data_IF_081422571100
#
_entry.id   IF_081422571100
#
_cell.length_a   1.000
_cell.length_b   1.000
_cell.length_c   1.000
_cell.angle_alpha   90.00
_cell.angle_beta   90.00
_cell.angle_gamma   90.00
#
_symmetry.space_group_name_H-M   'P 1'
#
loop_
_entity.id
_entity.type
_entity.pdbx_description
1 polymer ?
#
# COMPACT_ATOMS: atom_id res chain seq x y z
N UNK A 1 -7.02 -21.83 22.99
CA UNK A 1 -7.80 -20.90 22.38
C UNK A 1 -8.89 -20.39 22.77
N UNK A 2 -9.52 -20.68 23.73
CA UNK A 2 -10.23 -19.73 24.96
C UNK A 2 -9.72 -18.69 25.19
N UNK A 3 -8.67 -18.42 25.80
CA UNK A 3 -7.67 -17.53 26.34
C UNK A 3 -7.39 -16.51 25.35
N UNK A 4 -7.64 -16.83 23.91
CA UNK A 4 -7.36 -15.83 22.94
C UNK A 4 -8.23 -15.29 22.80
N UNK A 5 -9.28 -16.03 22.42
CA UNK A 5 -10.84 -15.61 21.86
C UNK A 5 -11.17 -14.39 23.20
N UNK A 6 -10.78 -15.10 24.37
CA UNK A 6 -11.51 -13.84 25.71
C UNK A 6 -10.80 -12.87 25.93
N UNK A 7 -9.15 -12.80 25.04
CA UNK A 7 -8.88 -11.13 25.15
C UNK A 7 -9.22 -10.45 24.31
N UNK A 8 -9.80 -11.36 22.95
CA UNK A 8 -9.85 -10.55 21.74
C UNK A 8 -11.80 -9.89 22.07
N UNK A 9 -12.45 -10.34 22.85
CA UNK A 9 -13.75 -10.18 23.74
C UNK A 9 -13.65 -8.89 24.52
N UNK A 10 -13.06 -8.84 25.40
CA UNK A 10 -12.55 -7.74 26.01
C UNK A 10 -12.46 -6.34 25.70
N UNK A 11 -13.19 -5.99 24.87
CA UNK A 11 -12.76 -4.64 24.09
C UNK A 11 -11.60 -3.87 23.91
N UNK A 12 -10.78 -5.09 24.05
CA UNK A 12 -9.08 -4.59 23.53
C UNK A 12 -9.28 -4.29 21.84
N UNK A 13 -10.05 -4.77 21.20
CA UNK A 13 -10.27 -4.09 19.93
C UNK A 13 -9.87 -2.50 19.99
N UNK A 14 -10.27 -2.21 21.39
CA UNK A 14 -10.22 -0.04 20.98
C UNK A 14 -8.60 -0.17 21.26
N UNK A 15 -7.51 -1.07 22.04
CA UNK A 15 -6.05 -1.27 22.03
C UNK A 15 -5.60 -2.10 21.40
N UNK A 16 -6.52 -2.71 20.76
CA UNK A 16 -6.06 -3.16 19.17
C UNK A 16 -6.76 -2.66 18.18
N UNK A 17 -6.06 -1.01 18.09
CA UNK A 17 -7.07 -0.04 16.87
C UNK A 17 -6.09 -0.24 15.44
N UNK A 18 -5.16 -1.10 15.56
CA UNK A 18 -4.56 -1.30 14.20
C UNK A 18 -5.58 -2.20 13.29
N UNK A 19 -6.15 -1.20 12.65
CA UNK A 19 -7.32 -1.79 11.40
C UNK A 19 -6.94 -1.26 10.25
N UNK A 20 -6.81 -1.90 9.00
CA UNK A 20 -6.92 -1.33 7.66
C UNK A 20 -7.86 -0.24 7.52
N UNK A 21 -7.29 0.70 6.46
CA UNK A 21 -7.34 2.24 6.63
C UNK A 21 -6.93 2.46 4.79
N UNK A 22 -8.39 3.14 4.39
CA UNK A 22 -7.77 3.86 3.29
C UNK A 22 -7.43 5.44 2.67
N UNK A 23 -7.34 5.73 4.84
CA UNK A 23 -6.88 7.33 5.01
C UNK A 23 -5.30 7.19 4.71
N UNK A 24 -4.82 8.15 3.89
CA UNK A 24 -3.18 8.17 3.87
C UNK A 24 -3.00 9.17 4.22
N UNK A 25 -2.10 9.16 5.50
CA UNK A 25 -1.51 10.82 5.96
C UNK A 25 -0.40 11.25 5.75
N UNK A 26 -0.61 12.09 5.54
CA UNK A 26 0.97 13.16 5.48
C UNK A 26 1.87 14.45 6.25
N UNK A 27 2.75 14.40 6.30
CA UNK A 27 3.79 14.85 6.83
C UNK A 27 4.47 16.45 6.35
N UNK A 28 4.96 17.24 6.18
CA UNK A 28 5.56 18.63 5.58
C UNK A 28 6.87 17.76 5.17
N UNK A 29 7.00 18.01 4.21
CA UNK A 29 8.10 17.60 3.66
C UNK A 29 9.48 18.80 4.25
N UNK A 30 10.93 18.16 4.91
CA UNK A 30 11.43 19.39 5.73
C UNK A 30 12.54 19.58 5.02
N UNK A 31 12.74 19.35 3.81
CA UNK A 31 13.07 20.17 2.89
C UNK A 31 12.15 20.11 1.56
N UNK A 32 11.47 21.18 1.18
CA UNK A 32 10.84 21.14 0.22
C UNK A 32 11.42 21.92 -1.15
N UNK A 33 12.84 22.29 -0.62
CA UNK A 33 13.97 22.84 -1.84
C UNK A 33 15.00 22.23 -2.34
N UNK A 34 14.69 21.07 -1.93
CA UNK A 34 15.19 19.83 -2.51
C UNK A 34 15.39 18.89 -2.90
N UNK A 35 15.30 18.69 -4.30
CA UNK A 35 14.98 17.30 -4.98
C UNK A 35 15.76 15.86 -4.37
N UNK A 36 14.93 15.02 -3.89
CA UNK A 36 15.45 13.68 -3.27
C UNK A 36 14.56 13.22 -3.45
N UNK A 37 14.68 11.64 -3.55
CA UNK A 37 14.14 10.82 -4.00
C UNK A 37 13.76 9.67 -2.56
N UNK A 38 12.21 9.35 -2.33
CA UNK A 38 11.84 8.35 -1.09
C UNK A 38 11.66 7.07 -2.21
N UNK A 39 12.56 5.82 -1.14
CA UNK A 39 11.98 5.23 -1.91
C UNK A 39 11.47 3.71 -0.69
N UNK A 40 10.37 2.91 -0.85
CA UNK A 40 9.39 2.09 -0.09
C UNK A 40 9.37 0.10 -0.59
N UNK A 41 9.98 -0.54 -0.01
CA UNK A 41 9.93 -1.75 -0.59
C UNK A 41 8.75 -2.59 0.22
N UNK A 42 7.35 -2.81 -0.09
CA UNK A 42 6.11 -3.57 0.67
C UNK A 42 6.33 -4.93 0.24
N UNK A 43 6.68 -6.03 1.09
CA UNK A 43 7.24 -6.94 -0.18
C UNK A 43 5.93 -7.98 0.47
N UNK A 44 4.66 -7.52 1.50
CA UNK A 44 3.83 -8.30 2.11
C UNK A 44 2.69 -8.10 1.19
N UNK A 45 2.76 -6.79 0.37
CA UNK A 45 1.00 -6.66 -0.39
C UNK A 45 0.14 -7.80 -0.43
N UNK A 46 -1.15 -7.79 -0.51
CA UNK A 46 -1.68 -9.02 -0.72
C UNK A 46 -3.07 -8.86 -1.01
N UNK A 47 -3.34 -9.27 -2.37
CA UNK A 47 -5.07 -8.97 -2.63
C UNK A 47 -5.49 -9.95 -3.05
N UNK A 48 -6.84 -10.09 -3.84
CA UNK A 48 -7.56 -11.39 -3.91
C UNK A 48 -7.72 -11.39 -5.84
N UNK A 49 -7.20 -12.76 -6.40
CA UNK A 49 -7.25 -12.99 -7.51
C UNK A 49 -9.35 -12.60 -8.02
N UNK A 50 -9.67 -11.95 -8.30
CA UNK A 50 -10.92 -11.21 -9.32
C UNK A 50 -11.72 -12.64 -9.51
N UNK A 51 -11.12 -13.69 -10.32
CA UNK A 51 -11.20 -14.86 -10.87
C UNK A 51 -11.32 -16.42 -9.90
N UNK A 52 -10.24 -16.48 -9.24
CA UNK A 52 -10.66 -17.53 -8.84
C UNK A 52 -11.12 -17.44 -7.05
N UNK A 53 -10.74 -15.95 -6.35
CA UNK A 53 -11.08 -15.98 -5.00
C UNK A 53 -9.44 -15.99 -4.46
N UNK A 54 -8.33 -16.59 -4.86
CA UNK A 54 -7.36 -16.67 -4.58
C UNK A 54 -6.77 -15.70 -4.15
N UNK A 55 -5.60 -15.72 -3.01
CA UNK A 55 -4.82 -14.34 -2.31
C UNK A 55 -3.66 -14.16 -3.74
N UNK A 56 -3.42 -13.04 -3.94
CA UNK A 56 -2.20 -12.68 -4.77
C UNK A 56 -1.35 -11.80 -3.83
N UNK A 57 -0.12 -12.70 -3.99
CA UNK A 57 1.04 -11.41 -3.43
C UNK A 57 2.07 -10.52 -4.17
N UNK A 58 2.81 -10.09 -3.22
CA UNK A 58 3.33 -8.63 -4.38
C UNK A 58 4.15 -7.94 -3.55
N UNK A 59 5.27 -7.67 -4.14
CA UNK A 59 6.10 -6.54 -3.34
C UNK A 59 5.78 -5.30 -4.21
N UNK A 60 5.32 -4.44 -3.55
CA UNK A 60 4.67 -2.99 -4.01
C UNK A 60 6.01 -2.30 -3.72
N UNK A 61 6.72 -1.96 -4.76
CA UNK A 61 7.70 -0.71 -4.64
C UNK A 61 7.39 0.58 -5.10
N UNK A 62 7.56 1.73 -4.35
CA UNK A 62 7.23 3.71 -4.29
C UNK A 62 8.31 3.98 -4.36
N UNK A 63 8.39 4.75 -5.24
CA UNK A 63 9.50 5.70 -5.89
C UNK A 63 9.35 7.15 -5.70
N UNK A 64 9.53 8.18 -5.32
CA UNK A 64 8.97 9.33 -5.65
C UNK A 64 9.49 10.70 -5.02
N UNK A 65 9.85 12.09 -5.22
CA UNK A 65 10.69 12.97 -5.17
C UNK A 65 9.50 13.82 -4.84
N UNK A 66 9.58 14.52 -3.46
CA UNK A 66 8.37 15.08 -2.55
C UNK A 66 8.49 16.34 -2.86
N UNK A 67 7.50 16.88 -3.05
CA UNK A 67 6.96 18.30 -3.06
C UNK A 67 7.08 19.25 -1.73
N UNK A 68 5.74 19.00 -0.99
CA UNK A 68 5.40 19.86 -0.06
C UNK A 68 5.16 18.50 1.49
N UNK A 69 4.98 17.69 0.90
CA UNK A 69 4.09 16.87 1.79
C UNK A 69 5.49 15.18 1.62
N UNK A 70 5.11 14.72 2.46
CA UNK A 70 5.87 12.88 2.62
C UNK A 70 5.19 12.61 3.05
N UNK A 71 4.74 11.09 2.95
CA UNK A 71 3.84 9.97 3.28
C UNK A 71 4.55 9.69 4.61
N UNK A 72 3.13 9.41 5.09
CA UNK A 72 3.31 8.90 6.55
C UNK A 72 3.16 7.24 6.56
N UNK A 73 4.18 6.62 7.35
CA UNK A 73 4.72 5.53 6.81
C UNK A 73 3.33 4.45 7.71
N UNK A 74 2.82 4.66 8.62
CA UNK A 74 1.69 4.01 9.63
C UNK A 74 0.70 4.18 8.71
N UNK A 75 0.29 4.97 8.11
CA UNK A 75 -1.14 5.03 7.27
C UNK A 75 -0.77 3.84 6.19
N UNK A 76 0.35 4.40 5.53
CA UNK A 76 0.74 3.41 4.26
C UNK A 76 0.97 1.67 4.15
N UNK A 77 1.11 1.76 5.69
CA UNK A 77 1.14 0.01 5.77
C UNK A 77 -0.66 -0.05 6.11
N UNK A 78 -1.39 0.97 6.42
CA UNK A 78 -2.88 0.59 6.49
C UNK A 78 -3.80 0.23 5.55
N UNK A 79 -3.20 1.54 4.70
CA UNK A 79 -3.66 1.45 3.60
C UNK A 79 -3.45 0.28 2.53
N UNK A 80 -2.41 0.06 1.96
CA UNK A 80 -1.85 -1.39 1.61
C UNK A 80 -2.32 -2.56 2.36
N UNK A 81 -2.53 -2.92 3.60
CA UNK A 81 -3.65 -3.86 4.29
C UNK A 81 -4.90 -3.71 3.72
N UNK A 82 -5.65 -2.67 3.60
CA UNK A 82 -6.90 -2.56 3.06
C UNK A 82 -7.22 -2.96 1.68
N UNK A 83 -6.22 -3.47 0.90
CA UNK A 83 -6.26 -4.83 -0.29
C UNK A 83 -6.58 -6.21 0.03
N UNK A 84 -6.50 -6.63 1.19
CA UNK A 84 -5.98 -7.85 1.21
C UNK A 84 -7.45 -8.93 0.96
N UNK A 85 -8.05 -8.44 1.36
CA UNK A 85 -9.39 -9.01 1.15
C UNK A 85 -10.35 -8.44 -0.78
N UNK A 86 -9.27 -7.15 -1.18
CA UNK A 86 -10.40 -7.08 -2.24
C UNK A 86 -9.95 -7.82 -3.90
N UNK A 87 -11.21 -8.10 -4.32
CA UNK A 87 -10.77 -8.15 -5.70
C UNK A 87 -10.00 -7.36 -7.04
N UNK A 88 -8.96 -7.59 -7.41
CA UNK A 88 -8.51 -7.12 -8.05
C UNK A 88 -7.37 -7.50 -8.99
N UNK A 89 -7.41 -6.79 -10.60
CA UNK A 89 -6.55 -7.54 -11.39
C UNK A 89 -5.25 -6.63 -10.73
N UNK A 90 -4.29 -7.35 -11.13
CA UNK A 90 -2.93 -6.14 -11.65
C UNK A 90 -2.92 -5.43 -11.97
N UNK A 91 -3.12 -5.10 -12.75
CA UNK A 91 -2.77 -3.61 -13.18
C UNK A 91 -3.89 -2.46 -12.31
N UNK A 92 -5.17 -2.73 -12.13
CA UNK A 92 -5.69 -2.62 -11.60
C UNK A 92 -5.49 -1.46 -10.10
N UNK A 93 -4.84 -2.43 -9.39
CA UNK A 93 -4.62 -2.33 -8.28
C UNK A 93 -3.13 -1.94 -8.09
N UNK A 94 -2.36 -1.39 -9.27
CA UNK A 94 -1.29 -1.05 -8.96
C UNK A 94 -1.51 0.34 -9.70
N UNK A 95 -2.40 0.92 -10.47
CA UNK A 95 -3.16 2.40 -10.77
C UNK A 95 -3.58 3.21 -9.93
N UNK A 96 -4.92 2.12 -9.13
CA UNK A 96 -5.03 2.71 -8.18
C UNK A 96 -4.07 2.97 -6.68
N UNK A 97 -3.15 2.62 -6.12
CA UNK A 97 -2.00 2.51 -5.46
C UNK A 97 -1.38 4.12 -5.77
N UNK A 98 -1.13 4.09 -7.27
CA UNK A 98 -0.43 5.15 -7.84
C UNK A 98 -1.18 6.61 -7.76
N UNK A 99 -2.55 6.54 -8.32
CA UNK A 99 -3.59 7.63 -8.14
C UNK A 99 -3.69 8.17 -6.69
N UNK A 100 -4.50 7.15 -5.51
CA UNK A 100 -4.15 7.10 -3.90
C UNK A 100 -3.20 8.38 -3.84
N UNK A 101 -1.60 7.70 -3.95
CA UNK A 101 -0.71 8.40 -3.51
C UNK A 101 -0.83 9.53 -3.83
N UNK A 102 -0.61 10.01 -5.09
CA UNK A 102 -0.58 11.22 -6.03
C UNK A 102 -1.64 11.99 -5.55
N UNK A 103 -3.03 12.02 -5.00
CA UNK A 103 -3.88 12.72 -4.33
C UNK A 103 -3.50 12.73 -2.77
N UNK A 104 -2.71 11.90 -2.15
CA UNK A 104 -2.68 12.50 -0.76
C UNK A 104 -1.09 13.47 -0.67
N UNK A 105 -0.33 13.27 -1.62
CA UNK A 105 1.19 14.05 -1.12
C UNK A 105 0.87 14.75 -2.43
N UNK A 106 0.77 15.22 -3.16
CA UNK A 106 0.94 15.76 -4.70
C UNK A 106 2.58 15.20 -5.32
N UNK A 107 3.34 14.72 -5.30
CA UNK A 107 4.88 15.05 -5.83
C UNK A 107 4.99 15.24 -6.80
N UNK A 108 6.37 16.12 -6.95
CA UNK A 108 7.29 15.93 -8.34
C UNK A 108 7.04 14.42 -8.86
N UNK A 109 7.46 13.92 -8.61
CA UNK A 109 7.32 12.67 -9.28
C UNK A 109 7.39 11.57 -9.02
N UNK A 110 6.35 10.59 -9.36
CA UNK A 110 6.20 9.05 -8.30
C UNK A 110 6.02 8.08 -9.37
N UNK A 111 6.61 6.88 -9.06
CA UNK A 111 6.77 5.45 -9.95
C UNK A 111 5.84 4.38 -8.39
N UNK A 112 5.05 3.81 -9.13
CA UNK A 112 4.76 2.70 -8.01
C UNK A 112 4.91 1.55 -9.39
N UNK A 113 5.47 0.28 -8.34
CA UNK A 113 5.57 -0.90 -9.64
C UNK A 113 5.15 -2.06 -8.53
N UNK A 114 4.39 -2.95 -9.36
CA UNK A 114 3.96 -4.30 -8.64
C UNK A 114 4.62 -5.15 -9.23
N UNK A 115 5.35 -5.81 -7.98
CA UNK A 115 5.71 -7.12 -8.81
C UNK A 115 5.55 -8.09 -7.75
N UNK A 116 4.95 -9.38 -8.92
CA UNK A 116 3.25 -9.86 -8.43
C UNK A 116 3.89 -11.31 -8.79
N UNK A 117 3.73 -12.36 -7.29
CA UNK A 117 4.36 -12.94 -7.54
C UNK A 117 4.28 -14.19 -8.17
N UNK A 118 5.31 -15.55 -8.84
CA UNK A 118 4.77 -16.22 -9.78
C UNK A 118 3.04 -16.88 -9.79
N UNK A 119 2.55 -17.19 -10.75
CA UNK A 119 1.24 -17.92 -10.63
C UNK A 119 0.90 -18.69 -12.20
N UNK A 120 0.60 -20.20 -11.96
CA UNK A 120 0.95 -20.37 -12.89
C UNK A 120 1.77 -20.52 -14.46
N UNK A 121 3.32 -20.82 -13.03
CA UNK A 121 4.52 -20.01 -14.13
C UNK A 121 4.43 -18.52 -14.86
N UNK A 122 3.61 -17.96 -14.39
CA UNK A 122 3.45 -16.87 -15.22
C UNK A 122 4.20 -15.51 -13.83
N UNK A 123 5.44 -14.76 -14.21
CA UNK A 123 5.74 -13.24 -13.02
C UNK A 123 5.05 -12.23 -13.92
N UNK A 124 4.32 -11.06 -13.17
CA UNK A 124 3.88 -10.17 -13.82
C UNK A 124 4.25 -8.67 -13.03
N UNK A 125 5.29 -7.79 -13.82
CA UNK A 125 5.32 -6.79 -13.09
C UNK A 125 4.65 -5.62 -14.03
N UNK A 126 3.82 -4.62 -13.53
CA UNK A 126 3.47 -3.39 -13.74
C UNK A 126 3.95 -2.32 -12.99
N UNK A 127 4.12 -1.69 -13.52
CA UNK A 127 4.98 -0.17 -13.44
C UNK A 127 4.01 1.12 -13.88
N UNK A 128 4.20 1.94 -13.10
CA UNK A 128 2.71 3.11 -13.47
C UNK A 128 3.26 4.11 -12.89
N UNK A 129 3.64 5.57 -13.44
CA UNK A 129 4.24 6.74 -13.31
C UNK A 129 3.72 8.17 -13.12
N UNK A 130 3.88 8.86 -12.67
CA UNK A 130 2.69 10.17 -12.65
C UNK A 130 4.67 11.46 -12.56
N UNK A 131 4.32 12.51 -13.40
CA UNK A 131 3.81 12.53 -14.19
C UNK A 131 3.87 11.96 -15.33
#
# INVERSE_FOLDING_TARGET
>A
ASWYLRQRSRGSLAAMSTQPSTDLETFPNPRPGRDYEIRFDCPEFTCVCPKTGQPDFATIRIRYTPDQSCVELKSLKLYLWSFREMGAFHEAVTNKILDDLVAAVAPKKMVVEGDFWVRGGITTVVEVQHP
#
